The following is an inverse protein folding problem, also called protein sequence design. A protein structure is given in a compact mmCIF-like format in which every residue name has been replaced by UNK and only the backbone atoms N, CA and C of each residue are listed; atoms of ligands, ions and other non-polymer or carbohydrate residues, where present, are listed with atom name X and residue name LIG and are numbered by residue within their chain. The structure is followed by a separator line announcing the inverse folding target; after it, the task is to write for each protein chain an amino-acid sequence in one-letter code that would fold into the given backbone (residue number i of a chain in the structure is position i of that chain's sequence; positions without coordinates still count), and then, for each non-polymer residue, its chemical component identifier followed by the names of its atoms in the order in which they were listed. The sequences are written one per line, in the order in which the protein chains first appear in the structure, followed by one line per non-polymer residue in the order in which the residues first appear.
data_IF_499696295136
#
_entry.id   IF_499696295136
#
_cell.length_a   1.000
_cell.length_b   1.000
_cell.length_c   1.000
_cell.angle_alpha   90.00
_cell.angle_beta   90.00
_cell.angle_gamma   90.00
#
_symmetry.space_group_name_H-M   'P 1'
#
loop_
_entity.id
_entity.type
_entity.pdbx_description
1 polymer ?
#
# COMPACT_ATOMS: atom_id res chain seq x y z
N UNK A 1 -0.73 -18.65 -3.10
CA UNK A 1 -0.72 -19.77 -4.31
C UNK A 1 -1.65 -18.76 -5.57
N UNK A 2 -2.65 -17.98 -5.01
CA UNK A 2 -2.86 -17.01 -6.34
C UNK A 2 -1.69 -16.22 -7.41
N UNK A 3 -0.54 -15.13 -6.64
CA UNK A 3 0.55 -14.69 -7.25
C UNK A 3 1.14 -15.84 -8.46
N UNK A 4 1.40 -16.95 -7.99
CA UNK A 4 2.10 -17.48 -8.89
C UNK A 4 1.31 -18.04 -10.14
N UNK A 5 0.07 -18.00 -10.10
CA UNK A 5 -0.35 -18.40 -11.62
C UNK A 5 -1.12 -16.87 -11.93
N UNK A 6 -1.24 -15.47 -11.35
CA UNK A 6 -1.08 -14.39 -12.41
C UNK A 6 0.54 -14.60 -13.17
N UNK A 7 1.10 -14.29 -12.36
CA UNK A 7 2.76 -14.42 -13.06
C UNK A 7 3.04 -15.39 -13.87
N UNK A 8 2.83 -17.08 -13.48
CA UNK A 8 2.38 -18.00 -14.29
C UNK A 8 1.59 -17.75 -15.88
N UNK A 9 0.81 -17.04 -15.74
CA UNK A 9 -0.35 -16.65 -16.77
C UNK A 9 0.53 -15.58 -17.78
N UNK A 10 1.17 -14.45 -17.09
CA UNK A 10 1.50 -13.53 -17.80
C UNK A 10 2.99 -13.86 -19.01
N UNK A 11 3.98 -14.65 -18.24
CA UNK A 11 5.23 -15.57 -18.75
C UNK A 11 4.47 -16.37 -19.79
N UNK A 12 3.76 -17.38 -19.21
CA UNK A 12 3.00 -17.87 -20.60
C UNK A 12 2.68 -17.11 -21.82
N UNK A 13 1.83 -16.22 -21.16
CA UNK A 13 1.28 -15.25 -22.74
C UNK A 13 2.52 -14.31 -23.61
N UNK A 14 3.50 -13.93 -22.64
CA UNK A 14 4.60 -13.79 -23.35
C UNK A 14 5.41 -14.64 -24.08
N UNK A 15 5.92 -16.11 -24.08
CA UNK A 15 6.03 -17.42 -24.39
C UNK A 15 5.07 -17.70 -25.59
N UNK A 16 3.61 -17.65 -25.27
CA UNK A 16 3.08 -17.36 -26.32
C UNK A 16 3.31 -16.53 -27.70
N UNK A 17 3.50 -15.58 -27.59
CA UNK A 17 3.87 -14.48 -28.49
C UNK A 17 4.87 -14.49 -28.88
N UNK A 18 5.93 -15.14 -28.35
CA UNK A 18 7.23 -14.96 -28.70
C UNK A 18 7.38 -16.47 -29.73
N UNK A 19 6.64 -17.34 -29.57
CA UNK A 19 6.55 -18.65 -30.06
C UNK A 19 5.73 -18.09 -31.67
N UNK A 20 4.81 -17.94 -31.39
CA UNK A 20 4.05 -17.13 -32.24
C UNK A 20 4.45 -16.64 -33.52
N UNK A 21 5.58 -15.21 -32.98
CA UNK A 21 6.60 -14.95 -34.26
C UNK A 21 7.53 -15.48 -34.53
N UNK A 22 8.37 -16.61 -34.08
CA UNK A 22 9.05 -17.75 -34.24
C UNK A 22 8.45 -18.86 -35.32
N UNK A 23 7.34 -18.74 -35.62
CA UNK A 23 7.23 -20.57 -36.11
C UNK A 23 5.73 -19.86 -36.85
N UNK A 24 5.87 -18.17 -37.44
CA UNK A 24 5.12 -17.86 -38.38
C UNK A 24 6.08 -18.01 -39.74
N UNK A 25 5.83 -19.37 -40.22
CA UNK A 25 6.99 -20.10 -41.53
C UNK A 25 6.98 -19.14 -42.62
N UNK A 26 8.12 -18.41 -42.65
CA UNK A 26 8.19 -17.41 -43.90
C UNK A 26 9.48 -16.30 -43.80
N UNK A 27 10.52 -16.45 -43.73
CA UNK A 27 11.72 -15.51 -43.37
C UNK A 27 11.78 -15.67 -42.11
N UNK A 28 13.39 -16.35 -42.13
CA UNK A 28 14.10 -15.67 -40.65
C UNK A 28 14.07 -14.24 -40.46
N UNK A 29 13.67 -14.27 -39.40
CA UNK A 29 13.80 -12.94 -39.10
C UNK A 29 14.87 -11.95 -38.79
N UNK A 30 14.66 -10.63 -39.45
CA UNK A 30 16.06 -9.76 -39.31
C UNK A 30 16.17 -9.35 -38.23
N UNK A 31 17.87 -8.92 -38.00
CA UNK A 31 18.21 -8.40 -36.53
C UNK A 31 17.51 -7.23 -36.18
N UNK A 32 17.13 -6.59 -37.01
CA UNK A 32 15.83 -5.17 -36.65
C UNK A 32 14.78 -6.05 -35.93
N UNK A 33 14.09 -6.72 -36.37
CA UNK A 33 12.82 -7.44 -35.70
C UNK A 33 13.17 -8.46 -34.65
N UNK A 34 14.34 -8.99 -34.56
CA UNK A 34 14.45 -9.66 -33.89
C UNK A 34 14.75 -8.56 -32.26
N UNK A 35 15.76 -7.21 -32.60
CA UNK A 35 15.49 -6.52 -31.74
C UNK A 35 14.47 -5.73 -30.79
N UNK A 36 13.48 -5.09 -32.01
CA UNK A 36 12.11 -4.73 -31.87
C UNK A 36 11.39 -5.12 -30.99
N UNK A 37 11.28 -7.06 -30.76
CA UNK A 37 10.73 -7.58 -30.30
C UNK A 37 10.94 -8.05 -28.59
N UNK A 38 12.74 -7.42 -28.95
CA UNK A 38 13.67 -8.00 -27.58
C UNK A 38 13.33 -6.26 -26.67
N UNK A 39 13.24 -5.32 -27.08
CA UNK A 39 12.40 -4.12 -26.38
C UNK A 39 11.15 -4.13 -26.05
N UNK A 40 10.15 -4.67 -26.63
CA UNK A 40 8.54 -5.07 -26.50
C UNK A 40 8.83 -5.65 -25.46
N UNK A 41 9.43 -6.98 -25.53
CA UNK A 41 9.29 -7.97 -24.14
C UNK A 41 10.16 -7.30 -22.86
N UNK A 42 11.07 -6.10 -23.27
CA UNK A 42 11.51 -5.91 -21.80
C UNK A 42 10.41 -4.81 -21.77
N UNK A 43 10.11 -3.64 -22.07
CA UNK A 43 9.55 -2.45 -21.98
C UNK A 43 7.89 -3.45 -20.93
N UNK A 44 7.33 -4.52 -21.63
CA UNK A 44 6.06 -5.33 -21.07
C UNK A 44 6.68 -6.00 -19.64
N UNK A 45 7.53 -6.41 -19.46
CA UNK A 45 8.23 -7.10 -18.37
C UNK A 45 8.51 -5.53 -17.07
N UNK A 46 8.88 -4.55 -17.62
CA UNK A 46 9.51 -3.62 -16.78
C UNK A 46 7.92 -2.95 -16.25
N UNK A 47 7.13 -2.56 -17.09
CA UNK A 47 5.86 -2.00 -17.06
C UNK A 47 4.65 -3.43 -15.61
N UNK A 48 5.04 -4.30 -16.33
CA UNK A 48 4.58 -5.34 -15.18
C UNK A 48 4.94 -5.13 -13.82
N UNK A 49 6.48 -5.08 -13.53
CA UNK A 49 7.08 -5.12 -12.29
C UNK A 49 6.96 -3.73 -11.59
N UNK A 50 6.32 -2.47 -12.35
CA UNK A 50 6.43 -1.10 -11.98
C UNK A 50 4.90 -1.18 -11.25
N UNK A 51 4.01 -1.72 -11.98
CA UNK A 51 2.29 -1.93 -12.25
C UNK A 51 2.22 -2.68 -10.55
N UNK A 52 3.45 -3.78 -10.51
CA UNK A 52 3.29 -4.85 -9.38
C UNK A 52 3.24 -4.05 -7.74
N UNK A 53 4.36 -3.24 -7.94
CA UNK A 53 4.92 -2.40 -7.03
C UNK A 53 3.88 -1.00 -6.42
N UNK A 54 3.05 -0.39 -7.61
CA UNK A 54 1.85 0.30 -7.42
C UNK A 54 0.73 -0.48 -6.48
N UNK A 55 0.24 -1.71 -7.13
CA UNK A 55 -1.03 -2.30 -7.01
C UNK A 55 -0.48 -2.54 -5.13
N UNK A 56 0.75 -3.17 -4.59
CA UNK A 56 1.00 -3.48 -3.57
C UNK A 56 0.72 -2.19 -2.64
N UNK A 57 1.09 -1.34 -2.85
CA UNK A 57 1.45 0.24 -2.11
C UNK A 57 -0.78 0.43 -2.07
N UNK A 58 -1.40 0.34 -3.39
CA UNK A 58 -2.68 0.20 -3.25
C UNK A 58 -3.66 -0.69 -2.39
N UNK A 59 -3.37 -1.89 -2.40
CA UNK A 59 -3.89 -2.83 -1.47
C UNK A 59 -3.44 -3.18 -0.32
N UNK A 60 -2.48 -2.46 0.39
CA UNK A 60 -2.38 -2.13 1.65
C UNK A 60 -2.84 -0.55 2.23
N UNK A 61 -2.80 0.27 1.56
CA UNK A 61 -3.73 1.10 1.83
C UNK A 61 -4.74 1.27 2.08
N UNK A 62 -5.96 0.77 1.31
CA UNK A 62 -7.13 0.58 1.27
C UNK A 62 -7.14 -0.52 2.09
N UNK A 63 -6.42 -1.93 2.55
CA UNK A 63 -6.60 -2.82 4.04
C UNK A 63 -6.18 -1.32 5.12
N UNK A 64 -5.57 -1.17 5.29
CA UNK A 64 -5.09 -0.24 6.18
C UNK A 64 -6.31 0.82 6.54
N UNK A 65 -7.18 1.38 5.51
CA UNK A 65 -8.50 2.19 5.74
C UNK A 65 -9.19 1.70 6.38
N UNK A 66 -9.40 0.62 5.55
CA UNK A 66 -10.95 -0.27 6.15
C UNK A 66 -10.68 -0.96 7.14
N UNK A 67 -9.34 -1.10 8.22
CA UNK A 67 -9.10 -1.48 9.46
C UNK A 67 -8.02 -0.75 10.23
N UNK A 68 -8.18 0.85 10.30
CA UNK A 68 -7.23 1.03 10.80
C UNK A 68 -7.98 1.36 12.19
N UNK A 69 -9.50 1.22 12.90
CA UNK A 69 -9.69 1.21 14.10
C UNK A 69 -9.54 0.29 14.90
N UNK A 70 -9.29 -1.41 14.27
CA UNK A 70 -8.32 -2.09 15.20
C UNK A 70 -7.43 -2.11 15.66
N UNK A 71 -7.58 -2.19 17.19
CA UNK A 71 -6.27 -1.65 17.98
C UNK A 71 -4.92 -3.05 18.12
N UNK A 72 -5.35 -3.83 17.85
CA UNK A 72 -4.63 -5.32 17.46
C UNK A 72 -3.90 -5.24 15.96
N UNK A 73 -4.21 -4.73 15.15
CA UNK A 73 -3.44 -5.13 13.59
C UNK A 73 -2.12 -4.70 14.09
N UNK A 74 -1.70 -5.64 13.37
CA UNK A 74 -0.31 -6.07 12.66
C UNK A 74 0.05 -5.98 11.48
N UNK A 75 1.13 -5.73 11.48
CA UNK A 75 1.81 -5.74 9.66
C UNK A 75 1.93 -7.31 9.47
N UNK A 76 2.28 -8.46 10.23
CA UNK A 76 1.90 -9.42 9.81
C UNK A 76 0.30 -9.35 9.60
N UNK A 77 -0.35 -9.71 10.42
CA UNK A 77 -2.00 -9.84 9.74
C UNK A 77 -2.08 -9.07 8.44
N UNK A 78 -1.83 -8.04 8.14
CA UNK A 78 -1.65 -7.21 6.74
C UNK A 78 -0.82 -7.91 5.72
N UNK A 79 0.23 -8.51 6.15
CA UNK A 79 0.59 -9.44 5.12
C UNK A 79 0.07 -10.84 5.02
N UNK A 80 -0.99 -11.21 5.64
CA UNK A 80 -1.22 -12.86 5.84
C UNK A 80 -2.59 -12.58 5.01
N UNK A 81 -3.67 -10.92 5.10
CA UNK A 81 -4.50 -11.09 4.23
C UNK A 81 -4.52 -10.54 3.46
N UNK A 82 -3.10 -10.05 2.55
CA UNK A 82 -3.14 -9.40 1.43
C UNK A 82 -2.12 -10.83 0.36
N UNK A 83 -1.53 -12.10 1.06
CA UNK A 83 -1.35 -13.33 0.44
C UNK A 83 0.18 -12.77 0.41
N UNK A 84 0.73 -12.18 1.45
CA UNK A 84 2.05 -12.07 1.13
C UNK A 84 3.75 -11.99 2.57
N UNK A 85 4.24 -12.44 1.93
CA UNK A 85 5.52 -12.51 3.18
C UNK A 85 5.57 -11.27 3.66
N UNK A 86 5.60 -11.28 5.48
CA UNK A 86 6.20 -10.09 6.10
C UNK A 86 7.41 -9.11 5.92
N UNK A 87 8.53 -10.00 5.64
CA UNK A 87 9.88 -9.97 4.66
C UNK A 87 9.05 -9.01 3.14
N UNK A 88 8.60 -9.37 2.16
CA UNK A 88 8.38 -8.84 1.51
C UNK A 88 7.53 -7.79 1.06
N UNK A 89 6.35 -7.84 1.85
CA UNK A 89 5.25 -6.62 2.18
C UNK A 89 6.30 -5.57 2.50
N UNK A 90 6.77 -5.29 3.85
CA UNK A 90 7.92 -4.34 4.28
C UNK A 90 8.32 -3.68 3.36
N UNK A 91 9.54 -4.98 2.75
CA UNK A 91 10.52 -4.16 1.41
C UNK A 91 9.23 -3.13 0.60
N UNK A 92 8.88 -3.83 -0.21
CA UNK A 92 8.11 -3.35 -1.26
C UNK A 92 7.19 -2.10 -1.00
N UNK A 93 6.63 -2.33 -0.03
CA UNK A 93 6.14 -1.24 0.17
C UNK A 93 6.64 0.41 0.74
N UNK A 94 8.07 -0.22 1.46
CA UNK A 94 8.65 0.92 1.94
C UNK A 94 9.44 1.42 0.53
N UNK A 95 9.59 1.10 -0.51
CA UNK A 95 10.54 0.58 -1.85
C UNK A 95 9.65 1.85 -2.58
N UNK A 96 8.41 1.42 -3.02
CA UNK A 96 7.46 1.96 -3.22
C UNK A 96 6.90 3.58 -2.92
N UNK A 97 6.84 3.74 -1.74
CA UNK A 97 6.09 5.08 -0.88
C UNK A 97 7.25 5.65 -0.47
N UNK A 98 8.14 5.01 0.07
CA UNK A 98 9.49 5.75 1.35
C UNK A 98 9.11 5.51 2.56
N UNK A 99 7.98 5.02 2.93
CA UNK A 99 7.55 5.01 4.15
C UNK A 99 6.96 3.33 4.51
N UNK A 100 7.30 3.11 6.19
CA UNK A 100 6.89 2.08 6.58
C UNK A 100 5.43 1.65 6.54
N UNK A 101 5.03 0.39 6.70
CA UNK A 101 3.59 0.09 6.88
C UNK A 101 3.20 0.71 8.26
N UNK A 102 3.68 0.55 9.14
CA UNK A 102 3.45 1.12 10.94
C UNK A 102 3.64 2.70 10.57
N UNK A 103 4.22 3.12 9.86
CA UNK A 103 4.55 5.01 9.96
C UNK A 103 2.88 5.30 8.59
N UNK A 104 2.29 4.47 7.66
CA UNK A 104 1.51 4.75 7.21
C UNK A 104 -0.58 4.74 8.16
N UNK A 105 -0.04 3.54 8.80
CA UNK A 105 -1.15 3.11 9.58
C UNK A 105 -1.12 4.26 10.95
N UNK A 106 0.39 4.82 11.28
CA UNK A 106 -0.05 5.87 12.00
C UNK A 106 -0.78 7.49 11.38
N UNK A 107 -0.43 7.40 10.38
CA UNK A 107 -0.96 8.80 9.41
C UNK A 107 -2.00 8.40 9.29
N UNK A 108 -2.92 7.33 9.21
CA UNK A 108 -4.29 7.36 9.03
C UNK A 108 -4.99 7.10 9.97
N UNK A 109 -4.49 6.86 10.64
CA UNK A 109 -5.05 7.27 12.82
C UNK A 109 -5.39 8.48 13.15
N UNK A 110 -4.09 9.11 13.12
CA UNK A 110 -4.09 10.73 13.61
C UNK A 110 -4.75 11.64 12.30
N UNK A 111 -4.82 11.14 10.89
CA UNK A 111 -6.11 12.02 10.11
C UNK A 111 -7.51 11.82 10.51
N UNK A 112 -7.75 10.34 10.65
CA UNK A 112 -9.25 10.05 11.37
C UNK A 112 -9.17 11.06 12.38
N UNK A 113 -8.35 10.73 13.71
CA UNK A 113 -8.49 11.79 15.39
C UNK A 113 -8.65 12.81 14.78
N UNK A 114 -8.44 13.48 14.34
CA UNK A 114 -7.93 14.78 13.63
C UNK A 114 -9.76 15.21 13.22
N UNK A 115 -10.22 14.32 12.14
CA UNK A 115 -11.61 14.98 12.00
C UNK A 115 -12.87 14.50 12.98
N UNK A 116 -12.28 13.05 13.90
CA UNK A 116 -13.62 13.39 14.80
C UNK A 116 -13.09 14.10 16.12
N UNK A 117 -11.76 14.70 16.13
CA UNK A 117 -11.90 15.61 17.35
C UNK A 117 -12.22 17.22 16.88
N UNK A 118 -12.51 17.16 15.54
CA UNK A 118 -13.00 18.56 14.61
C UNK A 118 -14.46 18.36 14.73
N UNK A 119 -15.15 17.32 14.19
CA UNK A 119 -16.59 17.12 13.98
C UNK A 119 -17.46 16.49 15.14
N UNK A 120 -16.75 16.32 16.17
CA UNK A 120 -17.74 15.27 17.76
C UNK A 120 -17.14 16.00 18.71
N UNK A 121 -17.93 16.11 19.74
CA UNK A 121 -17.72 15.95 21.17
C UNK A 121 -17.08 15.00 22.05
N UNK A 122 -16.84 14.01 21.20
CA UNK A 122 -16.31 12.92 21.99
C UNK A 122 -15.18 13.10 22.74
N UNK A 123 -15.15 12.03 23.82
CA UNK A 123 -14.33 12.21 24.58
C UNK A 123 -13.23 11.64 24.18
N UNK A 124 -11.70 12.02 24.98
CA UNK A 124 -10.24 11.54 24.30
C UNK A 124 -10.62 10.28 24.64
N UNK A 125 -10.31 9.55 25.07
CA UNK A 125 -10.41 8.20 25.12
C UNK A 125 -11.48 7.12 24.42
N UNK A 126 -12.37 7.92 23.89
CA UNK A 126 -13.22 7.51 22.75
C UNK A 126 -12.69 7.67 20.92
N UNK A 127 -12.36 8.94 20.91
CA UNK A 127 -11.77 8.94 20.08
C UNK A 127 -10.40 7.83 19.78
N UNK A 128 -9.67 8.04 20.63
CA UNK A 128 -8.45 6.96 20.97
C UNK A 128 -8.78 5.82 20.40
N UNK A 129 -10.13 5.29 21.02
CA UNK A 129 -10.39 3.59 20.96
C UNK A 129 -10.78 3.49 19.19
N UNK A 130 -11.90 4.99 18.65
CA UNK A 130 -11.99 4.65 17.38
C UNK A 130 -10.92 4.74 16.59
N UNK A 131 -10.00 5.45 16.41
CA UNK A 131 -9.19 5.17 15.85
C UNK A 131 -8.09 4.32 16.17
N UNK A 132 -8.12 3.08 16.94
CA UNK A 132 -7.17 2.18 17.18
C UNK A 132 -6.49 2.05 18.06
N UNK A 133 -6.24 3.09 18.99
CA UNK A 133 -5.42 2.95 20.10
C UNK A 133 -6.30 2.56 21.26
N UNK A 134 -5.96 1.14 22.28
CA UNK A 134 -6.74 0.71 23.26
C UNK A 134 -5.55 2.03 24.56
N UNK A 135 -4.67 2.06 24.36
CA UNK A 135 -3.56 3.20 25.68
C UNK A 135 -4.31 4.96 25.50
N UNK A 136 -5.07 5.52 25.54
CA UNK A 136 -5.72 7.07 25.60
C UNK A 136 -3.96 8.09 25.84
N UNK A 137 -3.06 7.41 26.96
CA UNK A 137 -2.02 8.08 26.99
C UNK A 137 -0.71 7.88 25.92
N UNK A 138 -0.60 6.60 25.38
CA UNK A 138 -0.03 6.50 23.98
C UNK A 138 -0.44 7.01 22.76
N UNK A 139 -1.83 7.21 22.38
CA UNK A 139 -2.63 8.09 21.70
C UNK A 139 -2.01 9.53 21.99
N UNK A 140 -2.33 10.13 23.01
CA UNK A 140 -2.03 11.34 22.93
C UNK A 140 -0.49 11.16 22.77
N UNK A 141 0.81 10.98 23.07
CA UNK A 141 1.70 10.88 23.21
C UNK A 141 1.86 10.82 21.51
N UNK A 142 1.41 9.92 20.46
CA UNK A 142 1.61 9.66 18.97
C UNK A 142 0.78 11.24 18.82
N UNK A 143 -0.28 11.20 19.06
CA UNK A 143 -0.83 12.89 18.12
C UNK A 143 -0.04 13.76 18.15
N UNK A 144 0.71 14.22 19.35
CA UNK A 144 1.29 14.96 19.78
C UNK A 144 2.44 15.18 18.67
N UNK A 145 3.50 14.05 18.74
CA UNK A 145 4.82 13.76 18.01
C UNK A 145 4.43 14.14 16.36
N UNK A 146 3.41 13.71 15.90
CA UNK A 146 2.46 13.34 14.36
C UNK A 146 2.42 15.59 14.01
N UNK A 147 1.66 15.80 15.08
CA UNK A 147 1.00 17.15 14.70
C UNK A 147 1.40 18.65 15.49
N UNK A 148 1.99 17.98 16.72
CA UNK A 148 3.09 19.41 17.25
C UNK A 148 2.00 19.89 18.13
N UNK A 149 0.82 19.49 18.21
CA UNK A 149 -0.25 19.70 19.67
C UNK A 149 -1.01 18.29 20.07
N UNK A 150 -1.56 18.63 21.61
CA UNK A 150 -2.28 17.91 21.79
C UNK A 150 -3.28 17.49 21.79
N UNK A 151 -3.92 16.47 21.83
CA UNK A 151 -5.50 16.41 20.70
C UNK A 151 -6.88 17.43 21.40
N UNK A 152 -6.17 18.05 22.94
CA UNK A 152 -7.21 18.88 23.66
C UNK A 152 -7.02 20.22 22.76
N UNK A 153 -5.44 20.67 22.81
CA UNK A 153 -4.95 21.56 21.91
C UNK A 153 -5.88 21.80 20.45
N UNK A 154 -5.55 20.68 19.51
CA UNK A 154 -5.93 20.58 18.48
C UNK A 154 -7.68 20.92 18.24
N UNK A 155 -8.29 20.37 19.09
CA UNK A 155 -9.50 20.65 19.41
C UNK A 155 -9.89 21.73 19.22
N UNK A 156 -9.83 22.84 20.70
CA UNK A 156 -9.31 23.64 21.09
C UNK A 156 -9.03 24.73 19.86
N UNK A 157 -7.75 24.87 19.17
CA UNK A 157 -7.81 25.64 18.36
C UNK A 157 -8.69 25.76 17.09
N UNK A 158 -9.23 24.90 16.50
CA UNK A 158 -9.75 24.30 15.12
C UNK A 158 -11.17 24.56 15.43
N UNK A 159 -11.87 24.63 17.02
CA UNK A 159 -13.69 24.62 17.32
C UNK A 159 -13.77 26.12 17.30
N UNK A 160 -12.71 27.02 16.56
CA UNK A 160 -13.10 28.44 16.50
C UNK A 160 -13.21 28.87 14.75
N UNK A 161 -12.53 27.83 13.74
CA UNK A 161 -12.58 28.44 12.43
C UNK A 161 -14.21 27.60 11.90
N UNK A 162 -15.04 27.52 12.78
CA UNK A 162 -16.98 27.80 12.05
C UNK A 162 -17.32 29.13 12.46
#
# INVERSE_FOLDING_TARGET
MFLHAAESQNIQSIITQTDSLLYTGAKQPTLNQLWDTLLQTAQIYFSSLLNSDQDITSKVDRFLEKNYGNAALTVQEVADNLGFTYTYLCSAYKKSCGKTVNQRLTEIRVQNAKELLTSTNKKLYEVANAVGYADGKYFVKVFTRETGLSPKQYRERHAYEE
#
